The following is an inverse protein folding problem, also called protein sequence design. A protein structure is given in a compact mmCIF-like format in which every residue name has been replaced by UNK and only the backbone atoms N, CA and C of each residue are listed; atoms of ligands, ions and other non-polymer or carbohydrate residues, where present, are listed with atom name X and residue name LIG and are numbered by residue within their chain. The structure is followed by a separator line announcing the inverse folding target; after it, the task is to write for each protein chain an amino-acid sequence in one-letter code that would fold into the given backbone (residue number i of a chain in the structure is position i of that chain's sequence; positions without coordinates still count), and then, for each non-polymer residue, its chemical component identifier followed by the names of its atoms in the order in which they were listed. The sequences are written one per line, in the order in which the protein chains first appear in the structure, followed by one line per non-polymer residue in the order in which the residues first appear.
data_IF_125247549890
#
_entry.id   IF_125247549890
#
_cell.length_a   1.000
_cell.length_b   1.000
_cell.length_c   1.000
_cell.angle_alpha   90.00
_cell.angle_beta   90.00
_cell.angle_gamma   90.00
#
_symmetry.space_group_name_H-M   'P 1'
#
loop_
_entity.id
_entity.type
_entity.pdbx_description
1 polymer ?
#
# COMPACT_ATOMS: atom_id res chain seq x y z
N UNK A 1 -40.34 25.46 -42.25
CA UNK A 1 -39.53 25.03 -41.82
C UNK A 1 -38.33 25.19 -40.81
N UNK A 2 -38.00 25.53 -39.94
CA UNK A 2 -37.26 26.24 -39.27
C UNK A 2 -37.16 25.96 -37.34
N UNK A 3 -38.79 25.86 -37.41
CA UNK A 3 -38.88 25.26 -35.41
C UNK A 3 -38.60 23.56 -35.19
N UNK A 4 -38.55 22.92 -36.35
CA UNK A 4 -38.06 21.80 -36.27
C UNK A 4 -36.93 21.38 -36.19
N UNK A 5 -35.90 21.87 -36.60
CA UNK A 5 -34.50 21.98 -36.60
C UNK A 5 -33.49 22.58 -35.21
N UNK A 6 -34.53 23.43 -34.97
CA UNK A 6 -34.43 24.32 -33.35
C UNK A 6 -34.58 22.79 -32.10
N UNK A 7 -36.20 22.72 -32.87
CA UNK A 7 -36.07 21.08 -31.30
C UNK A 7 -35.34 20.31 -31.23
N UNK A 8 -34.52 19.54 -32.42
CA UNK A 8 -34.24 18.36 -32.38
C UNK A 8 -32.54 19.29 -31.86
N UNK A 9 -32.10 20.21 -31.94
CA UNK A 9 -30.99 20.42 -31.08
C UNK A 9 -30.73 20.21 -29.71
N UNK A 10 -31.97 21.18 -29.40
CA UNK A 10 -32.53 21.16 -27.76
C UNK A 10 -32.53 19.88 -26.92
N UNK A 11 -32.70 18.70 -28.00
CA UNK A 11 -33.28 17.60 -27.75
C UNK A 11 -31.75 16.54 -27.15
N UNK A 12 -30.67 16.84 -28.80
CA UNK A 12 -29.49 16.59 -28.76
C UNK A 12 -28.50 17.05 -27.22
N UNK A 13 -28.93 18.24 -27.05
CA UNK A 13 -28.05 18.78 -25.77
C UNK A 13 -28.72 18.39 -23.99
N UNK A 14 -29.59 17.53 -24.34
CA UNK A 14 -29.83 16.93 -22.87
C UNK A 14 -29.22 15.76 -22.99
N UNK A 15 -28.85 15.06 -23.82
CA UNK A 15 -28.11 13.84 -23.82
C UNK A 15 -26.55 13.53 -23.73
N UNK A 16 -26.32 15.20 -23.65
CA UNK A 16 -24.75 15.38 -23.14
C UNK A 16 -24.64 15.14 -21.75
N UNK A 17 -25.43 15.36 -21.10
CA UNK A 17 -25.54 15.76 -19.53
C UNK A 17 -25.45 14.32 -18.49
N UNK A 18 -24.41 13.41 -19.21
CA UNK A 18 -24.14 12.07 -18.29
C UNK A 18 -23.22 11.37 -18.48
N UNK A 19 -21.84 11.48 -17.21
CA UNK A 19 -21.21 10.89 -17.07
C UNK A 19 -20.40 11.88 -15.82
N UNK A 20 -21.35 12.04 -14.60
CA UNK A 20 -20.35 12.48 -13.11
C UNK A 20 -19.61 11.27 -12.74
N UNK A 21 -18.14 11.24 -13.07
CA UNK A 21 -17.13 10.50 -12.23
C UNK A 21 -17.65 10.83 -10.88
N UNK A 22 -18.47 9.97 -10.46
CA UNK A 22 -18.19 9.81 -8.76
C UNK A 22 -17.31 9.64 -8.38
N UNK A 23 -16.43 11.18 -7.60
CA UNK A 23 -15.29 10.93 -7.32
C UNK A 23 -15.66 10.17 -6.02
N UNK A 24 -15.91 9.31 -5.63
CA UNK A 24 -16.38 7.94 -4.75
C UNK A 24 -15.61 8.63 -3.02
N UNK A 25 -15.61 8.27 -2.01
CA UNK A 25 -14.56 8.32 -1.07
C UNK A 25 -13.63 7.57 -1.14
N UNK A 26 -12.82 8.16 -2.08
CA UNK A 26 -11.07 7.70 -2.33
C UNK A 26 -10.91 8.40 -0.85
N UNK A 27 -11.06 8.40 0.65
CA UNK A 27 -10.79 8.67 1.45
C UNK A 27 -9.22 8.62 1.46
N UNK A 28 -8.40 9.63 1.82
CA UNK A 28 -7.36 9.78 2.04
C UNK A 28 -6.16 8.87 2.44
N UNK A 29 -6.23 7.67 1.24
CA UNK A 29 -5.71 6.58 1.15
C UNK A 29 -3.77 7.08 1.55
N UNK A 30 -3.69 6.45 2.94
CA UNK A 30 -2.31 6.47 3.72
C UNK A 30 -1.39 5.52 2.24
N UNK A 31 -0.14 6.73 2.25
CA UNK A 31 0.81 6.27 1.14
C UNK A 31 2.08 6.90 1.50
N UNK A 32 2.95 5.41 1.67
CA UNK A 32 4.30 5.50 2.08
C UNK A 32 5.17 5.55 1.35
N UNK A 33 6.19 6.43 1.24
CA UNK A 33 7.43 6.55 0.62
C UNK A 33 8.24 5.47 0.67
N UNK A 34 8.45 4.95 -0.40
CA UNK A 34 9.23 3.54 -0.31
C UNK A 34 10.77 4.11 -1.53
N UNK A 35 11.67 3.25 -0.89
CA UNK A 35 13.05 3.63 -2.10
C UNK A 35 13.07 2.75 -2.88
N UNK A 36 13.44 3.07 -4.18
CA UNK A 36 13.62 2.23 -5.28
C UNK A 36 14.38 0.94 -5.09
N UNK A 37 15.20 0.77 -3.75
CA UNK A 37 16.03 -0.10 -3.71
C UNK A 37 15.96 -0.56 -2.65
N UNK A 38 16.04 -2.00 -2.13
CA UNK A 38 16.05 -2.92 -0.48
C UNK A 38 17.55 -2.30 0.13
N UNK A 39 17.05 -1.61 1.15
CA UNK A 39 18.39 -1.43 2.07
C UNK A 39 19.11 -2.45 2.20
N UNK A 40 20.69 -2.06 2.30
CA UNK A 40 21.79 -2.83 2.25
C UNK A 40 21.75 -4.01 3.39
N UNK A 41 21.35 -3.18 4.80
CA UNK A 41 21.59 -4.43 5.87
C UNK A 41 20.45 -5.30 5.66
N UNK A 42 19.07 -5.40 5.29
CA UNK A 42 18.66 -6.22 4.80
C UNK A 42 18.69 -7.15 3.81
N UNK A 43 19.44 -6.86 2.85
CA UNK A 43 20.00 -7.53 1.80
C UNK A 43 21.41 -8.63 2.38
N UNK A 44 22.02 -7.82 3.44
CA UNK A 44 22.94 -8.89 3.95
C UNK A 44 22.92 -9.63 5.19
N UNK A 45 20.78 -9.53 5.41
CA UNK A 45 20.94 -10.64 6.17
C UNK A 45 20.27 -9.99 7.68
N UNK A 46 20.75 -8.54 7.91
CA UNK A 46 20.63 -8.71 9.10
C UNK A 46 19.38 -8.32 9.92
N UNK A 47 19.40 -8.65 11.64
CA UNK A 47 17.81 -8.36 12.16
C UNK A 47 17.28 -7.25 12.52
N UNK A 48 16.19 -7.08 12.57
CA UNK A 48 15.78 -6.15 13.39
C UNK A 48 15.60 -6.89 14.39
N UNK A 49 15.63 -5.52 15.53
CA UNK A 49 15.10 -5.93 17.20
C UNK A 49 13.75 -4.88 17.25
N UNK A 50 12.89 -6.02 17.29
CA UNK A 50 11.39 -5.32 17.94
C UNK A 50 10.87 -6.26 18.92
N UNK A 51 9.93 -5.51 19.70
CA UNK A 51 9.51 -6.24 20.72
C UNK A 51 10.30 -7.07 21.35
N UNK A 52 11.65 -7.31 21.78
CA UNK A 52 12.40 -7.73 22.51
C UNK A 52 12.97 -8.92 21.57
N UNK A 53 12.65 -9.15 20.52
CA UNK A 53 12.69 -10.18 19.92
C UNK A 53 13.47 -9.81 18.22
N UNK A 54 14.39 -11.30 18.06
CA UNK A 54 15.05 -10.44 17.00
C UNK A 54 14.56 -11.18 15.55
N UNK A 55 13.50 -10.33 14.48
CA UNK A 55 13.39 -10.84 13.01
C UNK A 55 14.69 -10.97 12.07
N UNK A 56 14.16 -12.15 11.55
CA UNK A 56 15.29 -11.87 9.99
C UNK A 56 14.70 -12.19 9.05
N UNK A 57 15.33 -11.40 8.29
CA UNK A 57 14.48 -10.80 6.63
C UNK A 57 14.24 -12.44 6.21
N UNK A 58 13.59 -12.90 5.53
CA UNK A 58 12.89 -14.50 4.90
C UNK A 58 13.41 -14.00 3.58
N UNK A 59 13.45 -14.97 2.71
CA UNK A 59 13.79 -15.45 0.96
C UNK A 59 12.39 -14.96 0.40
N UNK A 60 11.90 -14.04 0.51
CA UNK A 60 10.64 -14.06 -0.04
C UNK A 60 10.47 -12.63 0.05
N UNK A 61 9.10 -11.95 -0.87
CA UNK A 61 8.88 -10.54 -0.87
C UNK A 61 7.32 -11.36 -0.93
N UNK A 62 6.53 -9.86 -0.49
CA UNK A 62 4.67 -9.53 -0.40
C UNK A 62 4.60 -8.79 -1.31
N UNK A 63 3.69 -8.80 -1.59
CA UNK A 63 2.77 -7.58 -2.73
C UNK A 63 1.22 -7.22 -2.40
N UNK A 64 1.70 -6.20 -0.77
CA UNK A 64 0.85 -5.53 -0.22
C UNK A 64 0.43 -4.17 -0.23
N UNK A 65 -0.71 -3.87 -0.69
CA UNK A 65 -1.21 -2.51 -0.54
C UNK A 65 -0.53 -1.15 0.77
N UNK A 66 -0.67 0.10 0.59
CA UNK A 66 -0.32 0.74 1.59
C UNK A 66 -2.21 0.88 2.73
N UNK A 67 -2.93 0.51 2.29
CA UNK A 67 -3.96 0.11 2.74
C UNK A 67 -4.14 -0.95 3.22
N UNK A 68 -3.38 -1.34 3.19
CA UNK A 68 -3.23 -3.40 3.89
C UNK A 68 -2.25 -3.19 4.84
N UNK A 69 -1.50 -2.56 5.54
CA UNK A 69 -0.74 -2.28 6.51
C UNK A 69 -0.53 -1.23 7.27
N UNK A 70 -0.22 -1.53 8.80
CA UNK A 70 -0.01 -0.35 9.64
C UNK A 70 1.21 -0.31 9.53
N UNK A 71 2.06 1.35 9.58
CA UNK A 71 3.39 1.48 10.47
C UNK A 71 3.72 1.13 11.51
N UNK A 72 4.72 0.85 11.99
CA UNK A 72 4.29 0.46 13.79
C UNK A 72 5.81 1.18 13.77
N UNK A 73 6.88 1.77 13.27
CA UNK A 73 8.20 2.11 13.78
C UNK A 73 9.09 2.26 12.63
N UNK A 74 10.12 2.60 13.01
CA UNK A 74 11.39 2.93 12.02
C UNK A 74 12.47 2.37 12.69
N UNK A 75 12.78 1.57 12.04
CA UNK A 75 14.68 0.94 12.10
C UNK A 75 15.62 1.15 10.87
N UNK A 76 16.90 1.38 11.31
CA UNK A 76 18.06 2.16 10.96
C UNK A 76 17.26 3.19 9.27
N UNK A 77 16.78 3.82 9.71
CA UNK A 77 16.08 4.80 8.32
C UNK A 77 14.84 4.13 7.77
N UNK A 78 14.44 2.94 7.98
CA UNK A 78 13.33 1.98 6.97
C UNK A 78 12.54 2.07 7.89
N UNK A 79 10.95 2.44 7.81
CA UNK A 79 10.17 1.91 7.75
C UNK A 79 9.59 0.63 7.79
N UNK A 80 9.01 -0.11 8.79
CA UNK A 80 8.62 -1.22 9.37
C UNK A 80 7.24 -0.93 9.78
N UNK A 81 6.32 -2.36 9.11
CA UNK A 81 5.37 -2.27 9.32
C UNK A 81 4.70 -3.77 9.49
N UNK A 82 3.53 -4.08 10.01
CA UNK A 82 2.77 -5.13 10.45
C UNK A 82 1.52 -4.86 9.39
N UNK A 83 0.69 -6.56 8.71
CA UNK A 83 -0.44 -6.64 8.40
C UNK A 83 -1.85 -5.96 9.22
N UNK A 84 -2.64 -4.77 8.23
CA UNK A 84 -3.90 -4.59 9.13
C UNK A 84 -4.49 -5.75 9.92
N UNK A 85 -4.54 -7.28 9.38
CA UNK A 85 -5.27 -7.98 9.93
C UNK A 85 -4.40 -9.12 10.83
N UNK A 86 -3.05 -8.74 10.80
CA UNK A 86 -2.58 -9.45 11.98
C UNK A 86 -2.47 -8.46 13.52
N UNK A 87 -2.85 -9.89 14.28
CA UNK A 87 -3.53 -9.12 15.99
C UNK A 87 -1.64 -9.81 16.25
N UNK A 88 -1.63 -8.94 17.59
CA UNK A 88 -0.58 -9.72 18.66
C UNK A 88 -0.98 -10.91 18.99
N UNK A 89 0.27 -12.08 19.53
CA UNK A 89 1.98 -11.70 18.77
C UNK A 89 1.63 -12.35 17.09
N UNK A 90 2.45 -10.68 16.34
CA UNK A 90 2.44 -10.73 15.11
C UNK A 90 3.39 -12.01 14.90
N UNK A 91 2.69 -12.54 13.33
CA UNK A 91 3.33 -13.60 12.66
C UNK A 91 4.50 -13.05 11.77
N UNK A 92 4.76 -11.62 11.21
CA UNK A 92 5.61 -10.95 9.99
C UNK A 92 5.77 -9.62 10.85
N UNK A 93 6.67 -9.29 10.25
CA UNK A 93 6.94 -7.64 10.09
C UNK A 93 7.50 -7.30 8.75
N UNK A 94 7.49 -6.40 8.23
CA UNK A 94 7.18 -5.75 6.52
C UNK A 94 8.23 -4.74 6.85
N UNK A 95 8.93 -4.42 5.24
CA UNK A 95 9.16 -3.04 5.16
C UNK A 95 9.32 -3.19 3.83
N UNK A 96 8.88 -2.10 3.56
CA UNK A 96 8.40 -1.33 2.36
C UNK A 96 9.52 -0.90 1.29
N UNK A 97 9.66 -1.53 0.01
CA UNK A 97 10.90 -1.05 -1.38
C UNK A 97 9.90 -1.16 -2.19
N UNK A 98 10.50 -0.57 -3.25
CA UNK A 98 9.67 -0.29 -4.81
C UNK A 98 8.01 -0.15 -4.65
N UNK A 99 7.50 -0.15 -5.35
CA UNK A 99 5.68 -0.10 -6.07
C UNK A 99 5.36 -1.62 -5.11
N UNK A 100 4.65 -1.59 -4.20
CA UNK A 100 3.76 -2.80 -3.63
C UNK A 100 4.86 -3.95 -3.34
N UNK A 101 5.99 -3.09 -3.07
CA UNK A 101 6.61 -4.32 -2.35
C UNK A 101 7.16 -4.51 -0.97
N UNK A 102 7.31 -5.51 -0.15
CA UNK A 102 7.37 -5.98 1.26
C UNK A 102 8.05 -7.18 1.22
N UNK A 103 9.33 -7.04 2.01
CA UNK A 103 10.09 -7.90 2.33
C UNK A 103 9.81 -8.07 4.05
N UNK A 104 9.03 -9.12 3.86
CA UNK A 104 8.57 -9.93 5.10
C UNK A 104 9.80 -10.46 6.02
N UNK A 105 9.80 -10.36 7.54
CA UNK A 105 10.48 -10.94 9.02
C UNK A 105 9.82 -11.85 9.72
N UNK A 106 10.94 -12.88 9.67
CA UNK A 106 10.13 -13.54 10.92
C UNK A 106 11.00 -14.03 12.24
N UNK A 107 10.20 -14.13 12.90
CA UNK A 107 11.22 -14.61 14.39
C UNK A 107 11.89 -15.64 13.94
N UNK A 108 13.37 -16.36 14.47
CA UNK A 108 14.03 -17.11 14.19
C UNK A 108 13.18 -18.41 14.78
N UNK A 109 12.67 -19.51 14.04
CA UNK A 109 11.96 -20.31 14.62
C UNK A 109 13.07 -21.14 15.49
N UNK A 110 12.91 -21.66 16.92
CA UNK A 110 13.50 -21.69 17.88
C UNK A 110 13.49 -23.48 17.58
N UNK A 111 14.68 -24.27 17.68
CA UNK A 111 14.49 -25.66 16.71
C UNK A 111 13.77 -26.51 17.49
#
# INVERSE_FOLDING_TARGET
MRVFGLLSLVFSLLFLAGCVTRTGNVGNLQSFSAPALEAKWIRDGEPIEFEEALWYPADGIEGLMDSEVYHVGEYKGTQVFIDKLDVRPYERLYTKYGKNQFRYFEKEKQP
#
